data_IF_770604220648
#
_entry.id   IF_770604220648
#
_cell.length_a   1.000
_cell.length_b   1.000
_cell.length_c   1.000
_cell.angle_alpha   90.00
_cell.angle_beta   90.00
_cell.angle_gamma   90.00
#
_symmetry.space_group_name_H-M   'P 1'
#
loop_
_entity.id
_entity.type
_entity.pdbx_description
1 polymer ?
#
# COMPACT_ATOMS: atom_id res chain seq x y z
N UNK A 1 -18.62 -9.83 -13.33
CA UNK A 1 -18.68 -8.99 -12.23
C UNK A 1 -17.74 -9.61 -10.99
N UNK A 2 -16.92 -8.86 -10.44
CA UNK A 2 -15.89 -9.46 -9.59
C UNK A 2 -16.75 -10.12 -8.22
N UNK A 3 -15.49 -10.99 -7.64
CA UNK A 3 -16.26 -11.49 -6.41
C UNK A 3 -15.96 -10.83 -5.38
N UNK A 4 -16.57 -10.64 -4.56
CA UNK A 4 -16.11 -9.87 -3.03
C UNK A 4 -15.59 -10.90 -2.20
N UNK A 5 -14.50 -10.67 -1.67
CA UNK A 5 -13.63 -11.72 -1.08
C UNK A 5 -13.76 -10.90 0.67
N UNK A 6 -13.45 -9.84 0.51
CA UNK A 6 -13.22 -9.10 1.88
C UNK A 6 -13.47 -7.45 1.91
N UNK A 7 -15.07 -6.77 2.63
CA UNK A 7 -15.52 -5.38 2.60
C UNK A 7 -15.02 -5.20 3.98
N UNK A 8 -14.54 -3.95 4.64
CA UNK A 8 -14.31 -3.39 5.99
C UNK A 8 -14.50 -1.82 6.45
N UNK A 9 -15.06 -1.31 7.13
CA UNK A 9 -14.27 -0.04 7.62
C UNK A 9 -13.43 -0.18 9.05
N UNK A 10 -13.05 -0.95 9.34
CA UNK A 10 -12.25 -1.92 10.35
C UNK A 10 -12.87 -1.62 11.73
N UNK A 11 -14.09 -1.71 11.66
CA UNK A 11 -15.16 -0.81 12.90
C UNK A 11 -14.71 -2.04 13.85
N UNK A 12 -15.40 -3.35 13.17
CA UNK A 12 -15.39 -4.69 14.24
C UNK A 12 -14.07 -5.54 14.21
N UNK A 13 -12.79 -5.05 13.93
CA UNK A 13 -11.55 -5.07 14.38
C UNK A 13 -10.69 -5.16 12.02
N UNK A 14 -10.27 -6.16 12.70
CA UNK A 14 -8.98 -6.61 11.19
C UNK A 14 -9.83 -7.87 10.98
N UNK A 15 -10.22 -8.36 9.48
CA UNK A 15 -11.04 -9.14 8.91
C UNK A 15 -10.70 -10.15 8.97
N UNK A 16 -11.42 -11.47 8.84
CA UNK A 16 -10.74 -13.10 8.86
C UNK A 16 -9.79 -13.22 7.56
N UNK A 17 -8.84 -13.54 8.14
CA UNK A 17 -7.64 -14.21 7.08
C UNK A 17 -6.48 -12.86 6.54
N UNK A 18 -6.56 -11.89 7.43
CA UNK A 18 -5.73 -10.92 7.11
C UNK A 18 -4.88 -11.14 8.72
N UNK A 19 -3.41 -11.43 8.48
CA UNK A 19 -2.26 -11.44 9.36
C UNK A 19 -1.25 -10.34 9.44
N UNK A 20 -0.51 -10.00 10.60
CA UNK A 20 0.65 -8.92 10.44
C UNK A 20 1.58 -9.47 10.28
N UNK A 21 2.54 -8.82 9.43
CA UNK A 21 3.73 -9.31 8.92
C UNK A 21 4.25 -8.01 9.77
N UNK A 22 5.11 -7.87 10.56
CA UNK A 22 6.21 -6.69 11.75
C UNK A 22 5.01 -6.43 12.11
N UNK A 23 4.47 -6.75 13.53
CA UNK A 23 2.85 -6.01 13.70
C UNK A 23 3.49 -4.72 14.60
N UNK A 24 2.90 -3.67 14.20
CA UNK A 24 2.99 -2.61 15.16
C UNK A 24 2.01 -2.40 16.52
N UNK A 25 1.91 -1.33 17.17
CA UNK A 25 1.02 -0.94 18.05
C UNK A 25 -0.35 -0.29 17.10
N UNK A 26 -1.30 -0.83 17.04
CA UNK A 26 -2.60 -0.14 16.29
C UNK A 26 -3.38 -0.49 17.22
N UNK A 27 -4.87 0.57 16.58
CA UNK A 27 -6.39 0.31 17.47
C UNK A 27 -7.15 0.58 16.33
N UNK A 28 -8.34 0.11 16.84
CA UNK A 28 -9.82 0.38 15.93
C UNK A 28 -10.16 1.94 16.19
N UNK A 29 -10.91 2.85 15.78
CA UNK A 29 -11.20 4.01 16.52
C UNK A 29 -12.42 4.40 15.13
N UNK A 30 -12.50 5.81 15.53
CA UNK A 30 -13.82 6.29 14.19
C UNK A 30 -13.34 7.00 13.00
N UNK A 31 -11.85 6.77 12.89
CA UNK A 31 -11.07 6.92 11.74
C UNK A 31 -11.14 5.32 11.34
N UNK A 32 -11.45 4.15 11.95
CA UNK A 32 -11.31 2.59 11.27
C UNK A 32 -10.05 2.35 12.51
N UNK A 33 -9.05 1.41 10.99
CA UNK A 33 -7.73 1.14 11.53
C UNK A 33 -7.08 2.36 11.54
N UNK A 34 -6.05 2.43 12.66
CA UNK A 34 -5.33 3.48 13.05
C UNK A 34 -3.66 2.67 13.61
N UNK A 35 -2.63 2.56 12.32
CA UNK A 35 -1.35 2.04 12.60
C UNK A 35 -0.35 3.09 13.15
N UNK A 36 0.09 2.40 14.09
CA UNK A 36 1.52 3.61 14.61
C UNK A 36 2.37 2.72 14.46
N UNK A 37 3.44 3.03 13.15
CA UNK A 37 4.97 2.19 13.08
C UNK A 37 5.96 2.65 13.94
N UNK A 38 6.65 1.94 14.28
CA UNK A 38 7.88 2.14 15.17
C UNK A 38 8.57 2.97 14.57
N UNK A 39 9.44 3.80 14.95
CA UNK A 39 10.95 4.59 14.25
C UNK A 39 11.60 3.61 13.35
N UNK A 40 12.03 4.11 11.73
CA UNK A 40 13.40 3.43 11.32
C UNK A 40 12.66 2.22 11.12
N UNK A 41 11.31 2.37 10.42
CA UNK A 41 10.76 1.31 9.42
C UNK A 41 10.53 1.80 8.06
N UNK A 42 10.81 1.04 7.10
CA UNK A 42 10.70 0.74 5.70
C UNK A 42 10.91 -0.51 4.90
N UNK A 43 10.31 -0.08 3.71
CA UNK A 43 10.78 -0.85 2.92
C UNK A 43 11.22 -0.45 1.22
N UNK A 44 12.60 -0.48 1.39
CA UNK A 44 13.38 -0.06 -0.05
C UNK A 44 14.66 -1.14 -0.35
N UNK A 45 14.94 -1.27 -1.49
CA UNK A 45 15.99 -1.78 -1.44
C UNK A 45 17.04 -1.87 -2.23
N UNK A 46 18.23 -1.67 -2.39
CA UNK A 46 19.49 -1.11 -3.07
C UNK A 46 19.91 0.32 -3.66
N UNK A 47 18.48 0.52 -4.57
CA UNK A 47 18.64 1.67 -5.63
C UNK A 47 19.34 2.98 -4.91
N UNK A 48 19.83 3.52 -5.63
CA UNK A 48 20.80 4.38 -5.41
C UNK A 48 21.46 5.08 -3.75
N UNK A 49 20.44 4.45 -3.00
CA UNK A 49 21.27 4.17 -1.13
C UNK A 49 21.86 3.28 -0.72
N UNK A 50 21.90 2.11 -1.20
CA UNK A 50 22.67 1.23 -0.80
C UNK A 50 22.27 0.06 0.28
N UNK A 51 21.07 0.85 1.15
CA UNK A 51 20.58 -0.08 2.21
C UNK A 51 19.93 -1.20 1.50
N UNK A 52 19.34 -2.15 2.44
CA UNK A 52 18.03 -2.61 2.49
C UNK A 52 16.90 -2.78 3.53
N UNK A 53 16.07 -2.33 3.48
CA UNK A 53 14.69 -1.93 4.47
C UNK A 53 13.60 -3.17 4.05
N UNK A 54 13.26 -4.31 4.95
CA UNK A 54 11.88 -4.80 4.74
C UNK A 54 11.32 -4.94 6.33
N UNK A 55 11.67 -4.49 7.16
CA UNK A 55 11.21 -4.39 7.97
C UNK A 55 9.73 -3.33 8.58
N UNK A 56 8.80 -3.01 7.83
CA UNK A 56 7.68 -1.87 7.64
C UNK A 56 6.37 -2.93 8.65
N UNK A 57 5.74 -2.17 9.21
CA UNK A 57 4.44 -2.82 9.63
C UNK A 57 3.77 -2.99 8.30
N UNK A 58 2.86 -4.40 7.91
CA UNK A 58 2.05 -4.98 6.76
C UNK A 58 1.02 -5.87 7.54
N UNK A 59 -0.23 -5.47 6.86
CA UNK A 59 -1.37 -6.27 7.29
C UNK A 59 -1.54 -6.74 6.29
N UNK A 60 -1.97 -7.83 5.89
CA UNK A 60 -2.39 -8.66 4.65
C UNK A 60 -2.59 -9.71 4.98
N UNK A 61 -3.58 -10.57 3.70
CA UNK A 61 -4.09 -11.18 2.78
C UNK A 61 -3.76 -11.99 2.02
N UNK A 62 -3.02 -13.60 1.90
CA UNK A 62 -2.92 -14.01 0.98
C UNK A 62 -3.81 -14.10 -0.34
N UNK A 63 -3.38 -14.30 -1.46
CA UNK A 63 -3.62 -13.92 -2.35
C UNK A 63 -3.22 -14.82 -3.68
N UNK A 64 -4.01 -15.51 -4.10
CA UNK A 64 -4.16 -16.47 -5.91
C UNK A 64 -4.47 -16.00 -6.95
N UNK A 65 -3.94 -15.60 -8.01
CA UNK A 65 -4.90 -15.74 -9.34
C UNK A 65 -4.86 -13.38 -9.37
N UNK A 66 -6.45 -13.59 -9.96
CA UNK A 66 -6.41 -12.22 -10.10
C UNK A 66 -7.20 -11.13 -9.25
N UNK A 67 -6.77 -10.09 -8.98
CA UNK A 67 -7.81 -9.65 -7.80
C UNK A 67 -7.39 -8.02 -7.78
N UNK A 68 -8.16 -7.41 -7.14
CA UNK A 68 -8.45 -5.96 -6.42
C UNK A 68 -8.36 -5.86 -5.31
N UNK A 69 -7.39 -4.84 -4.99
CA UNK A 69 -7.35 -4.43 -3.62
C UNK A 69 -7.32 -2.80 -3.73
N UNK A 70 -8.67 -2.37 -3.33
CA UNK A 70 -9.01 -0.98 -2.57
C UNK A 70 -9.31 -0.43 -1.14
N UNK A 71 -8.04 0.55 -1.02
CA UNK A 71 -8.20 0.71 0.04
C UNK A 71 -8.51 2.61 0.17
N UNK A 72 -9.39 3.00 1.52
CA UNK A 72 -9.05 4.50 2.15
C UNK A 72 -8.22 4.69 3.06
N UNK A 73 -7.24 5.64 2.46
CA UNK A 73 -5.77 6.21 4.16
C UNK A 73 -6.02 7.66 3.97
N UNK A 74 -5.77 7.97 5.40
CA UNK A 74 -5.48 9.31 6.07
C UNK A 74 -4.58 9.11 6.97
N UNK A 75 -3.46 9.99 7.25
CA UNK A 75 -2.59 9.84 7.92
C UNK A 75 -1.96 11.35 8.72
N UNK A 76 -1.88 11.72 9.31
CA UNK A 76 -1.22 13.30 9.70
C UNK A 76 0.30 12.67 9.78
N UNK A 77 0.89 13.02 8.75
CA UNK A 77 2.19 12.78 8.87
C UNK A 77 3.15 13.71 9.41
N UNK A 78 4.30 13.44 10.13
CA UNK A 78 4.62 14.66 11.26
C UNK A 78 6.23 14.39 10.94
N UNK A 79 6.84 13.42 10.15
CA UNK A 79 8.17 13.49 10.32
C UNK A 79 8.39 13.00 8.54
N UNK A 80 9.65 13.40 8.39
CA UNK A 80 10.39 13.34 6.86
C UNK A 80 9.79 11.83 6.57
N UNK A 81 9.82 11.40 5.58
CA UNK A 81 9.38 10.09 4.59
C UNK A 81 8.25 9.54 5.55
N UNK A 82 7.45 9.57 6.20
CA UNK A 82 6.31 8.88 6.56
C UNK A 82 4.96 8.88 5.81
N UNK A 83 5.02 7.14 5.54
CA UNK A 83 4.42 6.61 4.64
C UNK A 83 3.19 5.92 4.86
N UNK A 84 2.21 5.96 3.99
CA UNK A 84 0.91 4.69 3.79
C UNK A 84 0.28 4.05 3.20
N UNK A 85 -0.11 3.01 2.85
CA UNK A 85 -0.84 2.96 1.53
C UNK A 85 -1.04 1.79 1.33
N UNK A 86 -0.75 1.06 0.08
CA UNK A 86 -1.17 -0.57 -0.15
C UNK A 86 0.29 -0.72 -0.60
N UNK A 87 0.10 -2.45 0.21
CA UNK A 87 1.40 -3.13 -0.55
C UNK A 87 1.54 -4.45 -0.86
N UNK A 88 1.98 -4.62 -2.00
CA UNK A 88 1.56 -5.90 -2.55
C UNK A 88 3.26 -7.11 -2.32
N UNK A 89 3.18 -8.33 -1.81
CA UNK A 89 4.29 -8.54 -1.72
C UNK A 89 5.10 -10.07 -2.35
N UNK A 90 5.34 -10.50 -3.01
CA UNK A 90 5.63 -12.16 -3.09
C UNK A 90 7.11 -12.17 -2.44
N UNK A 91 8.09 -11.55 -2.46
CA UNK A 91 9.35 -12.32 -1.28
C UNK A 91 10.15 -10.60 -0.96
N UNK A 92 11.25 -10.86 -0.46
CA UNK A 92 11.32 -9.71 -0.17
C UNK A 92 12.57 -8.74 -1.36
N UNK A 93 12.22 -9.40 -2.06
CA UNK A 93 13.41 -8.98 -3.44
C UNK A 93 12.48 -8.72 -4.30
N UNK A 94 10.85 -8.89 -4.63
CA UNK A 94 9.95 -9.11 -5.56
C UNK A 94 8.78 -8.07 -4.78
N UNK A 95 8.36 -7.14 -4.82
CA UNK A 95 7.21 -6.18 -3.86
C UNK A 95 6.58 -4.51 -4.76
N UNK A 96 5.92 -4.33 -4.37
CA UNK A 96 5.72 -3.28 -4.69
C UNK A 96 4.76 -2.45 -3.38
N UNK A 97 4.87 -1.23 -3.46
CA UNK A 97 3.73 -0.32 -2.61
C UNK A 97 3.46 0.84 -3.28
N UNK A 98 2.82 1.64 -2.85
CA UNK A 98 1.66 2.63 -3.39
C UNK A 98 1.48 3.71 -2.17
N UNK A 99 2.02 4.62 -2.20
CA UNK A 99 1.72 5.36 -1.05
C UNK A 99 1.99 7.21 -1.18
N UNK A 100 1.52 7.62 -0.17
CA UNK A 100 2.15 9.00 -0.14
C UNK A 100 3.24 8.74 1.15
N UNK A 101 4.01 9.79 0.45
CA UNK A 101 5.34 9.90 1.33
C UNK A 101 5.73 11.37 2.10
N UNK A 102 5.82 11.63 3.18
CA UNK A 102 5.48 13.02 3.57
C UNK A 102 7.19 13.58 3.41
N UNK A 103 7.24 14.81 2.71
CA UNK A 103 8.15 15.64 2.80
C UNK A 103 7.91 16.79 3.71
N UNK A 104 8.15 17.22 4.42
CA UNK A 104 8.71 18.33 5.62
C UNK A 104 8.89 19.60 4.46
N UNK A 105 9.54 20.09 3.57
CA UNK A 105 9.81 21.22 2.53
C UNK A 105 9.42 20.49 1.30
N UNK A 106 8.18 21.02 0.95
CA UNK A 106 7.67 21.12 0.07
C UNK A 106 6.32 20.35 -0.21
N UNK A 107 5.90 19.81 -1.00
CA UNK A 107 4.32 18.91 -1.89
C UNK A 107 5.55 17.46 -1.13
N UNK A 108 4.46 16.72 -0.82
CA UNK A 108 4.72 15.33 -0.23
C UNK A 108 4.38 14.63 -1.90
N UNK A 109 5.21 13.43 -1.79
CA UNK A 109 4.94 12.61 -3.07
C UNK A 109 4.26 11.17 -3.48
N UNK A 110 2.93 11.22 -3.66
CA UNK A 110 2.62 10.20 -4.07
C UNK A 110 3.03 9.18 -5.48
N UNK A 111 3.61 8.74 -5.11
CA UNK A 111 4.15 7.28 -5.71
C UNK A 111 3.54 5.86 -5.41
N UNK A 112 4.78 5.59 -6.62
CA UNK A 112 4.96 3.63 -6.42
C UNK A 112 6.30 3.55 -6.24
N UNK A 113 6.59 1.78 -5.58
CA UNK A 113 8.41 1.27 -5.81
C UNK A 113 7.54 0.02 -6.24
N UNK A 114 8.17 -0.06 -7.23
CA UNK A 114 8.27 -1.55 -7.84
C UNK A 114 9.36 -2.19 -7.76
N UNK A 115 9.70 -3.57 -6.80
CA UNK A 115 11.00 -3.77 -6.51
C UNK A 115 11.06 -5.31 -7.27
N UNK A 116 12.18 -5.35 -8.24
CA UNK A 116 11.70 -6.55 -8.28
C UNK A 116 13.98 -7.24 -8.40
N UNK A 117 13.26 -8.71 -8.29
CA UNK A 117 15.56 -8.98 -8.66
C UNK A 117 16.36 -8.05 -7.15
N UNK A 118 15.24 -7.49 -6.18
CA UNK A 118 16.19 -6.77 -4.85
C UNK A 118 16.27 -5.51 -5.30
N UNK A 119 16.53 -4.64 -6.23
CA UNK A 119 16.39 -3.81 -6.82
C UNK A 119 15.07 -2.51 -6.83
N UNK A 120 14.74 -1.91 -5.87
CA UNK A 120 13.48 -0.55 -6.15
C UNK A 120 13.48 0.44 -6.99
N UNK A 121 12.63 0.48 -7.65
CA UNK A 121 12.24 1.41 -8.97
C UNK A 121 11.43 2.21 -8.45
N UNK A 122 11.20 3.76 -8.17
CA UNK A 122 10.54 5.02 -7.85
C UNK A 122 9.96 5.42 -9.08
N UNK A 123 9.09 5.60 -8.74
CA UNK A 123 8.00 6.89 -9.41
C UNK A 123 7.51 7.57 -8.17
N UNK A 124 7.14 8.75 -8.51
CA UNK A 124 6.67 9.95 -7.90
C UNK A 124 6.17 10.93 -8.69
N UNK A 125 4.77 11.91 -7.99
CA UNK A 125 4.24 13.27 -8.66
C UNK A 125 3.66 14.31 -7.20
N UNK A 126 4.30 15.53 -7.51
CA UNK A 126 4.09 16.04 -5.82
C UNK A 126 2.43 15.74 -5.60
N UNK A 127 2.03 15.58 -4.10
CA UNK A 127 0.72 16.42 -4.44
C UNK A 127 0.94 17.32 -2.75
N UNK A 128 -0.20 18.19 -2.80
CA UNK A 128 0.05 19.59 -2.48
C UNK A 128 -0.68 19.18 -0.94
N UNK A 129 -1.76 18.52 -0.69
CA UNK A 129 -2.82 18.49 -0.05
C UNK A 129 -2.68 16.90 1.01
N UNK A 130 -1.45 16.65 1.17
CA UNK A 130 -0.74 15.52 2.07
C UNK A 130 -2.03 14.84 3.11
N UNK A 131 -2.32 15.99 3.58
CA UNK A 131 -3.41 15.54 4.98
C UNK A 131 -4.94 14.93 4.89
N UNK A 132 -5.96 15.14 3.47
CA UNK A 132 -6.91 14.71 2.98
C UNK A 132 -6.48 12.95 2.50
N UNK A 133 -7.96 12.56 2.92
CA UNK A 133 -8.20 10.99 2.69
C UNK A 133 -7.73 11.12 0.97
N UNK A 134 -6.86 9.84 1.05
CA UNK A 134 -6.79 9.32 -0.67
C UNK A 134 -7.10 8.01 -0.89
N UNK A 135 -7.71 7.30 -1.76
CA UNK A 135 -7.69 6.51 -2.09
C UNK A 135 -6.49 5.59 -2.80
N UNK A 136 -6.54 4.62 -2.77
CA UNK A 136 -5.35 3.85 -3.64
C UNK A 136 -6.04 2.33 -4.31
N UNK A 137 -5.67 2.21 -5.69
CA UNK A 137 -6.35 1.01 -5.69
C UNK A 137 -5.02 0.16 -6.67
N UNK A 138 -4.97 -1.32 -6.33
CA UNK A 138 -3.98 -1.98 -6.98
C UNK A 138 -4.72 -3.31 -7.80
N UNK A 139 -4.58 -3.16 -9.20
CA UNK A 139 -5.28 -4.75 -9.67
C UNK A 139 -4.16 -5.09 -10.07
N UNK A 140 -4.02 -6.73 -9.76
CA UNK A 140 -3.47 -7.62 -10.46
C UNK A 140 -4.03 -8.33 -10.85
N UNK A 141 -3.62 -8.47 -12.59
CA UNK A 141 -3.85 -9.12 -13.43
C UNK A 141 -2.54 -9.69 -14.13
N UNK A 142 -3.06 -11.59 -14.63
CA UNK A 142 -1.76 -12.44 -14.70
C UNK A 142 -0.04 -12.36 -14.38
N UNK A 143 1.19 -11.32 -14.83
CA UNK A 143 1.82 -11.00 -14.36
C UNK A 143 1.71 -9.71 -14.20
N UNK A 144 0.76 -8.69 -14.69
CA UNK A 144 0.72 -6.98 -14.35
C UNK A 144 0.33 -6.91 -13.17
N UNK A 145 0.81 -5.54 -12.87
CA UNK A 145 -0.15 -4.72 -11.41
C UNK A 145 -0.32 -3.51 -11.75
N UNK A 146 -1.56 -3.26 -12.01
CA UNK A 146 -2.07 -1.71 -12.35
C UNK A 146 -2.44 -0.71 -11.26
N UNK A 147 -1.89 0.60 -10.97
CA UNK A 147 -1.76 1.31 -9.81
C UNK A 147 -2.61 2.82 -10.39
N UNK A 148 -3.80 3.03 -9.34
CA UNK A 148 -4.41 4.11 -9.76
C UNK A 148 -4.44 4.42 -8.30
N UNK A 149 -4.98 5.99 -8.24
CA UNK A 149 -4.98 6.47 -7.37
C UNK A 149 -6.42 7.76 -7.24
N UNK A 150 -7.43 7.63 -6.26
CA UNK A 150 -8.05 9.00 -6.11
C UNK A 150 -8.53 9.83 -5.00
N UNK A 151 -9.20 10.90 -5.40
CA UNK A 151 -9.22 11.71 -4.26
C UNK A 151 -10.91 11.86 -4.00
N UNK A 152 -11.63 11.32 -4.41
CA UNK A 152 -13.36 11.06 -4.47
C UNK A 152 -13.80 9.60 -4.11
N UNK A 153 -13.10 8.45 -4.84
CA UNK A 153 -12.84 6.93 -4.40
C UNK A 153 -13.83 7.00 -6.13
N UNK A 154 -14.55 7.79 -7.07
CA UNK A 154 -15.07 7.81 -8.14
C UNK A 154 -14.10 7.98 -9.58
N UNK A 155 -13.47 9.15 -9.34
CA UNK A 155 -12.50 9.73 -10.50
C UNK A 155 -10.78 8.86 -10.20
N UNK A 156 -10.79 7.87 -11.07
CA UNK A 156 -9.32 7.55 -10.95
C UNK A 156 -8.50 7.68 -11.92
N UNK A 157 -6.90 8.01 -11.25
CA UNK A 157 -6.16 8.28 -12.20
C UNK A 157 -4.79 7.14 -12.25
N UNK A 158 -4.82 6.66 -13.09
CA UNK A 158 -3.43 5.26 -13.40
C UNK A 158 -2.17 6.56 -13.39
N UNK A 159 -1.33 5.54 -11.91
CA UNK A 159 -0.04 5.96 -12.02
C UNK A 159 1.09 5.50 -12.30
N UNK A 160 0.97 4.33 -12.45
CA UNK A 160 1.63 2.75 -12.74
C UNK A 160 1.41 1.49 -13.44
N UNK A 161 1.81 1.17 -14.02
CA UNK A 161 1.75 -0.40 -14.31
C UNK A 161 3.35 -0.99 -14.79
N UNK A 162 3.15 -1.69 -14.02
CA UNK A 162 4.24 -3.08 -14.08
C UNK A 162 4.66 -4.40 -14.13
N UNK A 163 5.09 -5.34 -14.60
CA UNK A 163 5.61 -6.31 -14.77
C UNK A 163 6.19 -6.78 -13.64
N UNK A 164 5.38 -8.15 -12.81
CA UNK A 164 6.18 -8.89 -12.07
C UNK A 164 6.58 -10.06 -12.44
N UNK A 165 7.46 -10.58 -13.05
CA UNK A 165 7.99 -11.90 -13.57
C UNK A 165 8.31 -12.76 -12.21
N UNK A 166 8.53 -12.63 -11.48
CA UNK A 166 8.88 -13.71 -10.46
C UNK A 166 7.53 -13.93 -9.67
N UNK A 167 6.55 -13.60 -9.77
CA UNK A 167 5.23 -13.48 -8.87
C UNK A 167 4.35 -14.83 -10.09
N UNK A 168 4.89 -15.09 -10.51
CA UNK A 168 4.09 -15.66 -11.92
C UNK A 168 3.24 -17.25 -11.80
N UNK A 169 1.94 -16.79 -11.60
CA UNK A 169 1.25 -18.49 -11.11
C UNK A 169 1.10 -18.46 -9.53
N UNK A 170 2.12 -17.26 -8.43
CA UNK A 170 2.75 -17.44 -6.66
C UNK A 170 1.82 -16.93 -6.29
N UNK A 171 1.32 -17.24 -5.02
CA UNK A 171 0.45 -16.10 -4.14
C UNK A 171 1.29 -14.79 -3.71
N UNK A 172 0.72 -14.15 -3.43
CA UNK A 172 1.30 -12.91 -3.86
C UNK A 172 0.48 -12.24 -1.90
N UNK A 173 1.16 -11.97 -1.13
CA UNK A 173 0.38 -10.81 0.06
C UNK A 173 0.04 -9.66 -0.71
N UNK A 174 -1.27 -9.51 0.01
CA UNK A 174 -1.84 -8.07 -0.47
C UNK A 174 -2.80 -7.36 0.50
N UNK A 175 -2.60 -6.22 1.28
CA UNK A 175 -2.78 -5.19 2.01
C UNK A 175 -2.41 -4.13 2.36
N UNK A 176 -2.35 -3.61 3.47
CA UNK A 176 -1.93 -2.19 3.90
C UNK A 176 -0.82 -1.82 4.62
N UNK A 177 0.31 -1.30 4.54
CA UNK A 177 1.14 -0.75 5.46
C UNK A 177 1.43 0.78 5.46
N UNK A 178 2.05 0.71 6.78
CA UNK A 178 2.37 1.92 7.45
C UNK A 178 4.24 2.29 7.43
N UNK A 179 4.96 3.11 7.60
CA UNK A 179 6.52 2.93 8.08
C UNK A 179 6.48 4.79 8.16
N UNK A 180 7.13 4.37 9.40
CA UNK A 180 8.30 5.70 9.76
C UNK A 180 9.82 5.48 9.75
N UNK A 181 10.61 6.06 8.36
CA UNK A 181 11.49 5.82 8.51
C UNK A 181 12.58 6.59 9.24
N UNK A 182 11.69 7.86 9.83
CA UNK A 182 12.63 8.53 10.70
C UNK A 182 13.11 7.69 12.11
N UNK A 183 13.50 8.79 13.03
CA UNK A 183 14.22 8.52 14.54
C UNK A 183 13.16 8.61 15.80
N UNK A 184 12.06 9.17 14.98
CA UNK A 184 10.96 9.29 16.03
C UNK A 184 9.72 8.78 15.58
N UNK A 185 9.12 8.25 16.73
CA UNK A 185 8.08 7.34 15.96
C UNK A 185 6.70 8.38 16.90
N UNK A 186 6.09 9.26 15.95
CA UNK A 186 4.62 9.31 16.19
C UNK A 186 3.38 9.69 15.41
N UNK A 187 4.26 9.00 14.15
CA UNK A 187 3.03 8.99 12.83
C UNK A 187 2.19 7.88 12.72
N UNK A 188 0.76 8.16 12.67
CA UNK A 188 -0.27 7.68 12.89
C UNK A 188 -0.71 7.83 11.61
N UNK A 189 -1.33 6.63 10.98
CA UNK A 189 -1.80 5.78 9.51
C UNK A 189 -3.14 5.43 9.57
N UNK A 190 -4.66 5.88 9.41
CA UNK A 190 -5.83 5.38 9.91
C UNK A 190 -6.01 4.99 8.47
N UNK A 191 -6.89 3.58 8.09
CA UNK A 191 -7.35 3.39 7.11
C UNK A 191 -9.12 3.11 7.14
N UNK A 192 -9.86 3.95 6.35
CA UNK A 192 -11.34 3.80 6.74
C UNK A 192 -11.77 2.93 5.95
N UNK A 193 -11.54 2.57 4.78
CA UNK A 193 -12.01 1.27 4.03
C UNK A 193 -10.77 0.54 3.53
N UNK A 194 -11.03 -1.08 3.25
CA UNK A 194 -10.52 -1.98 2.59
C UNK A 194 -11.95 -2.47 1.73
N UNK A 195 -11.26 -2.66 0.28
CA UNK A 195 -12.35 -3.69 -0.30
C UNK A 195 -11.07 -4.72 -1.29
N UNK A 196 -11.60 -6.07 -0.82
CA UNK A 196 -10.83 -6.65 -1.74
C UNK A 196 -11.93 -7.85 -2.41
N UNK A 197 -11.32 -7.95 -3.87
CA UNK A 197 -12.07 -8.18 -4.85
C UNK A 197 -11.47 -10.11 -5.76
N UNK A 198 -12.36 -10.64 -5.94
CA UNK A 198 -11.26 -11.32 -7.01
C UNK A 198 -12.04 -11.16 -8.42
N UNK A 199 -10.64 -10.82 -9.78
CA UNK A 199 -11.34 -10.48 -11.08
C UNK A 199 -11.02 -12.04 -11.74
N UNK A 200 -12.54 -11.90 -12.70
CA UNK A 200 -12.51 -12.69 -13.85
C UNK A 200 -11.79 -11.57 -15.03
N UNK A 201 -11.53 -12.98 -16.44
CA UNK A 201 -11.30 -12.21 -17.28
C UNK A 201 -12.14 -11.03 -17.96
N UNK A 202 -13.75 -11.01 -17.73
CA UNK A 202 -14.21 -10.08 -18.13
C UNK A 202 -14.01 -8.36 -17.60
N UNK A 203 -13.29 -8.18 -16.44
CA UNK A 203 -13.63 -6.94 -15.20
C UNK A 203 -12.16 -6.57 -16.35
N UNK A 204 -12.82 -5.33 -16.65
CA UNK A 204 -11.65 -3.76 -16.93
C UNK A 204 -11.09 -3.91 -15.43
N UNK A 205 -9.11 -3.49 -15.96
CA UNK A 205 -8.61 -3.02 -15.46
C UNK A 205 -8.51 -1.40 -15.16
N UNK A 206 -8.78 -0.90 -16.55
CA UNK A 206 -9.24 0.81 -17.01
C UNK A 206 -10.99 0.97 -16.44
N UNK A 207 -10.70 1.73 -15.56
CA UNK A 207 -12.24 2.16 -15.27
C UNK A 207 -12.05 3.76 -15.99
#
# INVERSE_FOLDING_TARGET
>A
MAELLAETDFKDGIPEGFTWRNEPEWHVGEKGLCIAPAAETDYWQRTHYGFCHDNGPFLFRRMKGDFRLTVRCSGRAEHQYDQAGIYLRHSEETWVKVSLEYIEKGPSKLGAVVTTHGYSDWSSQPEADPDKPIFFRISRVGNEVFIDTSKDGDSWFQIRIAHLEESAGQPLEAGIYACCPGKNASYEACFSSLKLERLSKDDSVYL
#
